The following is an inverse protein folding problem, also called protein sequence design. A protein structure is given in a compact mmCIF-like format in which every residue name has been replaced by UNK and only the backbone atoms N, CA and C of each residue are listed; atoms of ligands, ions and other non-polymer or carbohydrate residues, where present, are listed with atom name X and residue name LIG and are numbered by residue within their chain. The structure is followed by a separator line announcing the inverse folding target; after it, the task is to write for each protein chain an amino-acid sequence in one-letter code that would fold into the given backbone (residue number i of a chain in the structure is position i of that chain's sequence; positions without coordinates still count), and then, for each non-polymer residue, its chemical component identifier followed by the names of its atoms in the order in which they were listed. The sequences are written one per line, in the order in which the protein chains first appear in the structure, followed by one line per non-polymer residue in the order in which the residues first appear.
data_IF_131996269746
#
_entry.id   IF_131996269746
#
_cell.length_a   1.000
_cell.length_b   1.000
_cell.length_c   1.000
_cell.angle_alpha   90.00
_cell.angle_beta   90.00
_cell.angle_gamma   90.00
#
_symmetry.space_group_name_H-M   'P 1'
#
loop_
_entity.id
_entity.type
_entity.pdbx_description
1 polymer ?
#
# COMPACT_ATOMS: atom_id res chain seq x y z
N UNK A 1 -56.84 -41.59 -41.54
CA UNK A 1 -56.10 -40.97 -42.16
C UNK A 1 -55.73 -39.73 -41.16
N UNK A 2 -56.08 -39.16 -40.18
CA UNK A 2 -55.87 -38.26 -39.14
C UNK A 2 -54.01 -38.86 -38.50
N UNK A 3 -54.08 -40.05 -37.47
CA UNK A 3 -53.26 -40.45 -37.21
C UNK A 3 -51.42 -40.45 -37.91
N UNK A 4 -51.75 -41.06 -39.18
CA UNK A 4 -50.56 -41.03 -39.96
C UNK A 4 -49.52 -39.97 -40.16
N UNK A 5 -50.46 -38.59 -40.24
CA UNK A 5 -49.78 -37.32 -40.40
C UNK A 5 -49.35 -36.55 -39.38
N UNK A 6 -49.65 -37.05 -37.75
CA UNK A 6 -49.05 -36.70 -36.91
C UNK A 6 -47.88 -37.50 -36.59
N UNK A 7 -47.62 -38.27 -36.81
CA UNK A 7 -46.22 -39.33 -36.63
C UNK A 7 -45.15 -38.52 -37.36
N UNK A 8 -45.49 -38.37 -38.69
CA UNK A 8 -44.31 -37.59 -39.30
C UNK A 8 -44.09 -36.67 -39.48
N UNK A 9 -44.83 -35.29 -38.55
CA UNK A 9 -44.88 -34.45 -38.33
C UNK A 9 -43.86 -33.92 -37.14
N UNK A 10 -43.76 -35.56 -35.93
CA UNK A 10 -43.10 -35.16 -34.96
C UNK A 10 -41.85 -35.59 -35.27
N UNK A 11 -41.97 -36.67 -36.22
CA UNK A 11 -40.21 -37.37 -36.78
C UNK A 11 -39.18 -36.10 -37.32
N UNK A 12 -40.25 -34.99 -38.34
CA UNK A 12 -39.71 -34.03 -39.05
C UNK A 12 -39.30 -33.09 -38.07
N UNK A 13 -40.13 -32.21 -37.33
CA UNK A 13 -39.73 -31.33 -35.93
C UNK A 13 -38.76 -31.53 -35.36
N UNK A 14 -38.97 -33.08 -34.98
CA UNK A 14 -38.00 -33.38 -33.76
C UNK A 14 -36.60 -33.37 -34.22
N UNK A 15 -36.51 -33.81 -36.01
CA UNK A 15 -35.02 -34.18 -36.49
C UNK A 15 -34.69 -32.66 -36.66
N UNK A 16 -35.22 -31.47 -36.82
CA UNK A 16 -34.87 -29.91 -37.37
C UNK A 16 -34.51 -29.31 -35.65
N UNK A 17 -35.15 -29.24 -34.84
CA UNK A 17 -34.73 -28.54 -33.82
C UNK A 17 -33.80 -29.16 -32.94
N UNK A 18 -33.66 -30.59 -32.25
CA UNK A 18 -32.89 -31.70 -31.55
C UNK A 18 -31.27 -31.38 -32.37
N UNK A 19 -31.38 -31.96 -33.86
CA UNK A 19 -30.07 -31.87 -34.30
C UNK A 19 -29.09 -30.60 -34.45
N UNK A 20 -30.02 -29.37 -34.43
CA UNK A 20 -29.48 -27.93 -34.40
C UNK A 20 -29.15 -27.63 -33.23
N UNK A 21 -29.47 -27.96 -32.63
CA UNK A 21 -28.80 -27.73 -30.68
C UNK A 21 -28.32 -28.93 -30.34
N UNK A 22 -28.44 -30.06 -30.70
CA UNK A 22 -27.04 -31.06 -30.30
C UNK A 22 -26.08 -30.76 -31.11
N UNK A 23 -26.05 -30.31 -32.77
CA UNK A 23 -24.97 -29.88 -33.00
C UNK A 23 -24.36 -28.65 -32.91
N UNK A 24 -25.38 -27.65 -32.35
CA UNK A 24 -24.24 -26.64 -32.10
C UNK A 24 -23.95 -26.63 -30.63
N UNK A 25 -24.25 -27.57 -29.45
CA UNK A 25 -23.97 -27.59 -28.56
C UNK A 25 -22.54 -28.49 -28.38
N UNK A 26 -22.65 -29.56 -29.38
CA UNK A 26 -21.25 -30.58 -29.93
C UNK A 26 -20.05 -29.68 -29.83
N UNK A 27 -20.69 -28.66 -31.37
CA UNK A 27 -19.50 -27.90 -31.77
C UNK A 27 -19.02 -27.03 -30.78
N UNK A 28 -19.32 -26.38 -30.40
CA UNK A 28 -19.30 -25.85 -28.98
C UNK A 28 -18.58 -26.22 -28.38
N UNK A 29 -18.94 -27.42 -27.74
CA UNK A 29 -18.23 -28.11 -26.59
C UNK A 29 -16.59 -28.51 -27.66
N UNK A 30 -16.82 -28.65 -28.25
CA UNK A 30 -15.73 -29.06 -29.07
C UNK A 30 -14.69 -28.21 -29.79
N UNK A 31 -14.57 -27.01 -29.81
CA UNK A 31 -14.51 -25.86 -30.04
C UNK A 31 -13.68 -25.11 -28.25
N UNK A 32 -14.71 -25.66 -27.39
CA UNK A 32 -14.10 -25.61 -26.47
C UNK A 32 -13.05 -26.18 -25.80
N UNK A 33 -12.75 -27.81 -26.12
CA UNK A 33 -11.80 -28.71 -25.96
C UNK A 33 -10.52 -28.63 -27.44
N UNK A 34 -10.76 -28.22 -28.31
CA UNK A 34 -9.77 -28.10 -29.08
C UNK A 34 -8.73 -26.20 -28.79
N UNK A 35 -7.58 -26.58 -28.77
CA UNK A 35 -6.56 -25.36 -28.90
C UNK A 35 -6.86 -24.17 -29.86
N UNK A 36 -6.69 -23.07 -29.81
CA UNK A 36 -6.40 -22.09 -30.45
C UNK A 36 -5.76 -20.81 -30.55
N UNK A 37 -4.88 -20.32 -31.27
CA UNK A 37 -4.23 -19.03 -31.08
C UNK A 37 -4.80 -17.86 -30.38
N UNK A 38 -4.69 -16.85 -29.41
CA UNK A 38 -5.22 -15.67 -28.99
C UNK A 38 -3.73 -14.74 -28.50
N UNK A 39 -4.08 -13.49 -29.03
CA UNK A 39 -2.47 -12.55 -28.38
C UNK A 39 -3.01 -11.53 -26.93
N UNK A 40 -2.83 -11.41 -26.58
CA UNK A 40 -2.42 -11.04 -25.44
C UNK A 40 -1.61 -9.31 -25.55
N UNK A 41 -1.96 -8.55 -25.73
CA UNK A 41 -1.25 -7.38 -25.30
C UNK A 41 -0.44 -7.11 -23.90
N UNK A 42 0.78 -7.27 -23.38
CA UNK A 42 1.39 -7.37 -22.58
C UNK A 42 2.39 -6.32 -21.83
N UNK A 43 2.72 -5.35 -22.92
CA UNK A 43 3.74 -4.04 -22.49
C UNK A 43 3.52 -3.46 -21.98
N UNK A 44 1.94 -2.69 -21.40
CA UNK A 44 1.95 -1.98 -20.03
C UNK A 44 2.39 -2.84 -18.75
N UNK A 45 2.30 -3.75 -18.43
CA UNK A 45 2.35 -4.90 -17.50
C UNK A 45 4.02 -4.57 -17.51
N UNK A 46 4.89 -5.50 -18.05
CA UNK A 46 6.02 -5.62 -18.19
C UNK A 46 7.18 -4.17 -17.84
N UNK A 47 6.44 -3.13 -18.40
CA UNK A 47 7.42 -1.68 -18.62
C UNK A 47 7.10 -1.36 -16.94
N UNK A 48 5.94 -1.51 -16.43
CA UNK A 48 6.24 -0.94 -14.69
C UNK A 48 6.84 -2.19 -13.92
N UNK A 49 7.13 -3.12 -14.27
CA UNK A 49 8.18 -4.05 -13.48
C UNK A 49 9.60 -3.68 -13.40
N UNK A 50 10.07 -2.57 -14.37
CA UNK A 50 11.18 -1.98 -14.46
C UNK A 50 11.35 -0.62 -14.23
N UNK A 51 12.58 -0.09 -13.41
CA UNK A 51 12.76 1.07 -12.89
C UNK A 51 13.16 2.11 -14.81
N UNK A 52 12.66 1.27 -15.60
CA UNK A 52 12.54 2.42 -16.88
C UNK A 52 11.64 2.48 -17.90
N UNK A 53 10.81 3.74 -17.62
CA UNK A 53 9.80 3.60 -18.57
C UNK A 53 10.42 3.49 -20.72
N UNK A 54 11.26 3.86 -20.35
CA UNK A 54 12.23 3.73 -21.53
C UNK A 54 13.00 2.08 -22.00
N UNK A 55 12.64 1.00 -21.46
CA UNK A 55 12.84 0.05 -21.54
C UNK A 55 12.78 -0.36 -23.27
N UNK A 56 13.65 -0.78 -24.26
CA UNK A 56 13.39 -1.44 -25.12
C UNK A 56 12.62 -2.80 -25.21
N UNK A 57 11.87 -3.27 -26.14
CA UNK A 57 11.53 -4.60 -26.04
C UNK A 57 11.87 -5.84 -25.69
N UNK A 58 13.27 -5.89 -26.16
CA UNK A 58 14.29 -6.74 -25.41
C UNK A 58 15.10 -6.77 -24.23
N UNK A 59 14.03 -6.02 -23.18
CA UNK A 59 14.77 -5.82 -22.05
C UNK A 59 13.62 -6.14 -20.80
N UNK A 60 12.26 -6.29 -21.49
CA UNK A 60 11.06 -6.50 -20.65
C UNK A 60 11.27 -8.11 -20.06
N UNK A 61 10.84 -7.92 -19.02
CA UNK A 61 10.85 -9.54 -18.08
C UNK A 61 9.62 -10.59 -18.71
N UNK A 62 9.45 -11.33 -19.86
CA UNK A 62 8.22 -11.84 -20.42
C UNK A 62 8.77 -13.29 -19.73
N UNK A 63 9.88 -13.77 -19.07
CA UNK A 63 9.84 -15.19 -18.09
C UNK A 63 9.50 -14.98 -16.80
N UNK A 64 9.33 -13.97 -15.99
CA UNK A 64 8.35 -13.85 -14.87
C UNK A 64 7.21 -14.07 -15.36
N UNK A 65 6.48 -13.13 -16.36
CA UNK A 65 4.93 -12.79 -16.37
C UNK A 65 4.61 -14.34 -16.96
N UNK A 66 5.20 -15.51 -17.83
CA UNK A 66 4.97 -16.90 -18.53
C UNK A 66 5.38 -17.82 -17.22
N UNK A 67 6.15 -17.67 -16.33
CA UNK A 67 5.76 -18.45 -15.40
C UNK A 67 4.66 -18.15 -14.46
N UNK A 68 4.42 -16.99 -13.97
CA UNK A 68 3.45 -16.94 -13.20
C UNK A 68 2.04 -17.32 -13.75
N UNK A 69 1.82 -17.02 -15.08
CA UNK A 69 0.83 -17.64 -15.80
C UNK A 69 0.77 -19.49 -15.70
N UNK A 70 1.78 -19.73 -15.91
CA UNK A 70 2.11 -21.36 -16.43
C UNK A 70 1.59 -21.75 -14.61
N UNK A 71 2.12 -20.97 -13.68
CA UNK A 71 2.11 -21.75 -12.26
C UNK A 71 0.48 -21.07 -11.91
N UNK A 72 -0.16 -20.68 -12.26
CA UNK A 72 -1.23 -19.78 -11.91
C UNK A 72 -3.14 -20.40 -12.57
N UNK A 73 -2.59 -20.19 -13.58
CA UNK A 73 -4.07 -20.67 -14.63
C UNK A 73 -3.35 -22.02 -15.01
N UNK A 74 -4.71 -23.13 -14.63
CA UNK A 74 -4.55 -24.16 -14.89
C UNK A 74 -2.83 -25.17 -15.29
N UNK A 75 -2.26 -25.05 -13.85
CA UNK A 75 -0.46 -25.65 -14.65
C UNK A 75 -0.75 -27.18 -14.75
N UNK A 76 -0.99 -28.23 -15.07
CA UNK A 76 -0.95 -29.47 -15.30
C UNK A 76 -1.42 -28.97 -17.37
N UNK A 77 -1.97 -28.27 -17.45
CA UNK A 77 -2.48 -27.63 -19.09
C UNK A 77 -0.80 -27.53 -19.95
N UNK A 78 -0.12 -26.74 -19.85
CA UNK A 78 1.04 -26.32 -20.22
C UNK A 78 1.76 -27.34 -20.63
N UNK A 79 2.12 -26.91 -21.91
CA UNK A 79 3.60 -28.01 -22.52
C UNK A 79 4.54 -27.92 -21.74
N UNK A 80 5.34 -26.30 -20.67
CA UNK A 80 6.43 -26.70 -19.64
C UNK A 80 6.16 -27.76 -19.10
N UNK A 81 4.51 -28.10 -18.59
CA UNK A 81 4.27 -29.05 -17.36
C UNK A 81 3.83 -30.35 -18.16
N UNK A 82 4.27 -30.66 -19.34
CA UNK A 82 3.18 -32.15 -20.39
C UNK A 82 2.17 -31.81 -21.04
N UNK A 83 1.78 -30.69 -20.35
CA UNK A 83 0.14 -30.53 -21.27
C UNK A 83 0.12 -30.07 -22.53
N UNK A 84 -1.48 -30.28 -23.19
CA UNK A 84 -1.25 -29.61 -24.47
C UNK A 84 -1.29 -27.46 -24.70
N UNK A 85 -1.48 -27.06 -23.85
CA UNK A 85 -1.42 -25.90 -24.45
C UNK A 85 0.07 -25.05 -24.16
N UNK A 86 -0.05 -24.18 -24.94
CA UNK A 86 1.49 -23.15 -25.09
C UNK A 86 1.31 -21.59 -25.03
N UNK A 87 2.10 -20.94 -24.39
CA UNK A 87 2.54 -19.96 -24.35
C UNK A 87 3.50 -19.76 -24.76
N UNK A 88 3.96 -18.21 -25.33
CA UNK A 88 5.49 -17.77 -26.00
C UNK A 88 4.96 -16.08 -26.63
N UNK A 89 6.13 -15.53 -26.94
CA UNK A 89 6.16 -14.03 -26.76
C UNK A 89 6.74 -13.25 -28.27
N UNK A 90 5.73 -12.01 -27.89
CA UNK A 90 6.42 -11.85 -29.35
C UNK A 90 6.19 -10.38 -29.19
N UNK A 91 7.63 -9.99 -28.67
CA UNK A 91 8.34 -8.64 -27.90
C UNK A 91 8.44 -7.57 -28.85
N UNK A 92 8.01 -8.05 -30.33
CA UNK A 92 8.15 -6.49 -31.31
C UNK A 92 6.84 -5.89 -30.79
N UNK A 93 5.46 -6.49 -30.62
CA UNK A 93 4.70 -5.93 -30.28
C UNK A 93 4.25 -5.98 -29.15
N UNK A 94 4.96 -6.68 -28.33
CA UNK A 94 4.51 -6.40 -26.58
C UNK A 94 3.72 -7.26 -26.15
N UNK A 95 3.75 -8.92 -26.53
CA UNK A 95 2.11 -9.47 -26.54
C UNK A 95 2.56 -11.02 -26.40
N UNK A 96 2.16 -11.69 -25.79
CA UNK A 96 2.26 -13.14 -25.50
C UNK A 96 1.20 -13.88 -26.57
N UNK A 97 1.31 -14.58 -27.22
CA UNK A 97 0.41 -15.65 -27.87
C UNK A 97 0.17 -17.07 -26.88
N UNK A 98 -0.62 -17.12 -26.74
CA UNK A 98 -1.54 -17.81 -25.81
C UNK A 98 -1.99 -19.31 -26.85
N UNK A 99 -1.77 -20.63 -27.14
CA UNK A 99 -2.53 -21.45 -27.91
C UNK A 99 -2.99 -22.96 -27.02
N UNK A 100 -4.36 -22.59 -26.35
CA UNK A 100 -4.96 -23.15 -25.16
C UNK A 100 -6.25 -23.47 -25.65
N UNK A 101 -7.02 -24.07 -24.77
CA UNK A 101 -8.57 -24.54 -24.93
C UNK A 101 -9.37 -23.38 -24.60
N UNK A 102 -10.56 -23.18 -24.51
CA UNK A 102 -11.34 -21.61 -24.47
C UNK A 102 -11.18 -21.67 -22.40
N UNK A 103 -11.54 -22.43 -21.99
CA UNK A 103 -11.34 -22.04 -20.40
C UNK A 103 -9.78 -21.78 -19.99
N UNK A 104 -8.78 -22.49 -20.26
CA UNK A 104 -7.79 -21.88 -20.08
C UNK A 104 -7.73 -20.11 -20.34
N UNK A 105 -7.58 -19.77 -21.71
CA UNK A 105 -8.28 -18.68 -22.37
C UNK A 105 -8.71 -17.88 -21.89
N UNK A 106 -9.87 -18.35 -20.89
CA UNK A 106 -10.57 -17.43 -19.71
C UNK A 106 -9.88 -17.21 -18.82
N UNK A 107 -9.06 -18.34 -18.35
CA UNK A 107 -8.21 -18.30 -17.25
C UNK A 107 -7.06 -17.19 -16.99
N UNK A 108 -6.31 -17.59 -18.72
CA UNK A 108 -5.06 -16.09 -18.81
C UNK A 108 -5.82 -14.49 -18.80
N UNK A 109 -7.01 -14.64 -19.55
CA UNK A 109 -7.71 -13.20 -19.42
C UNK A 109 -7.88 -12.84 -18.16
N UNK A 110 -8.70 -13.70 -17.10
CA UNK A 110 -8.68 -12.94 -16.12
C UNK A 110 -7.28 -12.83 -14.92
N UNK A 111 -6.80 -13.71 -15.19
CA UNK A 111 -5.56 -13.81 -14.69
C UNK A 111 -4.63 -12.02 -14.97
N UNK A 112 -4.25 -12.04 -16.19
CA UNK A 112 -4.02 -10.70 -16.95
C UNK A 112 -4.76 -8.98 -16.21
N UNK A 113 -6.33 -9.09 -15.74
CA UNK A 113 -7.51 -8.13 -15.76
C UNK A 113 -6.93 -8.32 -14.49
N UNK A 114 -6.65 -9.02 -13.43
CA UNK A 114 -6.38 -8.77 -12.09
C UNK A 114 -4.93 -8.03 -12.36
N UNK A 115 -3.91 -8.69 -12.66
CA UNK A 115 -2.77 -7.79 -12.62
C UNK A 115 -3.29 -6.20 -12.76
N UNK A 116 -3.89 -6.17 -13.88
CA UNK A 116 -4.16 -4.65 -14.18
C UNK A 116 -4.71 -3.76 -12.62
N UNK A 117 -5.89 -4.24 -12.17
CA UNK A 117 -6.41 -4.12 -11.19
C UNK A 117 -5.35 -3.54 -9.76
N UNK A 118 -4.37 -4.41 -9.56
CA UNK A 118 -3.58 -4.94 -8.85
C UNK A 118 -2.45 -3.84 -8.85
N UNK A 119 -1.91 -3.58 -10.47
CA UNK A 119 -1.23 -2.14 -10.62
C UNK A 119 -1.69 -0.94 -10.66
N UNK A 120 -3.28 -0.70 -10.65
CA UNK A 120 -3.81 0.71 -10.38
C UNK A 120 -3.86 0.82 -9.03
N UNK A 121 -4.07 -0.14 -8.17
CA UNK A 121 -4.57 0.15 -7.01
C UNK A 121 -3.20 0.21 -6.36
N UNK A 122 -2.12 -0.09 -6.75
CA UNK A 122 -0.77 0.15 -6.09
C UNK A 122 -0.07 1.55 -6.87
N UNK A 123 -0.52 2.07 -7.46
CA UNK A 123 -0.25 3.52 -8.38
C UNK A 123 -0.92 4.43 -7.48
N UNK A 124 -2.24 4.43 -7.16
CA UNK A 124 -2.99 5.48 -6.45
C UNK A 124 -2.34 5.22 -5.04
N UNK A 125 -2.62 4.12 -4.14
CA UNK A 125 -1.84 3.92 -3.16
C UNK A 125 -0.43 4.84 -2.68
N UNK A 126 0.31 4.83 -3.98
CA UNK A 126 1.75 5.18 -3.68
C UNK A 126 1.78 7.09 -4.52
N UNK A 127 0.63 7.08 -4.78
CA UNK A 127 0.18 9.05 -4.98
C UNK A 127 -0.30 9.25 -3.49
N UNK A 128 -1.24 8.44 -3.18
CA UNK A 128 -1.89 8.81 -1.80
C UNK A 128 -0.62 9.20 -0.62
N UNK A 129 0.20 8.22 -0.94
CA UNK A 129 1.62 8.27 0.50
C UNK A 129 2.23 9.68 -0.13
N UNK A 130 2.49 9.72 -1.25
CA UNK A 130 3.32 10.72 -1.64
C UNK A 130 2.49 12.14 -1.21
N UNK A 131 0.93 12.15 -1.32
CA UNK A 131 0.44 13.66 -1.39
C UNK A 131 0.53 13.59 0.36
N UNK A 132 0.15 12.97 0.95
CA UNK A 132 0.21 12.47 2.76
C UNK A 132 1.36 13.48 3.00
N UNK A 133 2.72 12.82 2.84
CA UNK A 133 3.91 13.11 2.96
C UNK A 133 4.38 14.70 2.96
N UNK A 134 3.72 15.43 1.46
CA UNK A 134 3.99 16.67 1.24
C UNK A 134 3.09 17.42 2.10
N UNK A 135 1.70 17.13 2.44
CA UNK A 135 0.99 17.89 3.58
C UNK A 135 1.52 17.66 4.63
N UNK A 136 2.35 16.98 5.34
CA UNK A 136 3.07 16.23 6.38
C UNK A 136 4.19 17.42 6.53
N UNK A 137 4.50 17.52 5.22
CA UNK A 137 6.33 18.40 5.54
C UNK A 137 5.74 20.10 5.31
N UNK A 138 4.73 20.37 4.59
CA UNK A 138 4.16 22.11 4.86
C UNK A 138 3.13 21.85 5.69
N UNK A 139 2.44 21.47 6.76
CA UNK A 139 1.82 21.31 7.89
C UNK A 139 3.28 21.68 8.98
N UNK A 140 3.78 20.88 9.08
CA UNK A 140 5.23 20.71 9.94
C UNK A 140 5.63 22.03 9.29
N UNK A 141 6.15 22.79 8.63
CA UNK A 141 7.01 23.74 7.96
C UNK A 141 6.08 24.92 8.47
N UNK A 142 4.37 25.09 8.70
CA UNK A 142 3.90 25.73 9.27
C UNK A 142 3.71 26.14 10.59
N UNK A 143 4.02 25.12 11.49
CA UNK A 143 4.47 24.93 12.90
C UNK A 143 5.87 25.52 13.56
N UNK A 144 6.88 24.89 12.70
CA UNK A 144 7.82 24.79 12.78
C UNK A 144 8.61 26.54 12.71
N UNK A 145 8.33 27.29 11.26
CA UNK A 145 8.68 28.30 11.23
C UNK A 145 8.20 29.95 12.36
N UNK A 146 7.01 29.62 12.79
CA UNK A 146 6.63 30.82 14.02
C UNK A 146 8.01 30.34 15.44
N UNK A 147 7.94 29.06 15.47
CA UNK A 147 8.85 29.07 16.54
C UNK A 147 10.16 29.15 16.29
N UNK A 148 10.70 28.73 15.73
CA UNK A 148 11.85 29.06 14.96
C UNK A 148 12.49 30.65 14.87
N UNK A 149 11.52 31.52 14.42
CA UNK A 149 11.46 32.82 14.19
C UNK A 149 11.32 33.51 15.47
N UNK A 150 10.70 33.29 16.38
CA UNK A 150 10.80 33.67 17.61
C UNK A 150 11.88 33.12 18.67
N UNK A 151 12.61 31.74 18.66
CA UNK A 151 14.33 31.39 19.53
C UNK A 151 14.93 32.09 18.72
N UNK A 152 14.80 32.57 17.36
CA UNK A 152 16.43 33.15 16.36
C UNK A 152 16.77 31.80 16.12
N UNK A 153 17.10 30.50 16.13
CA UNK A 153 17.30 29.41 15.71
C UNK A 153 16.79 28.48 15.02
N UNK A 154 17.32 27.67 14.54
CA UNK A 154 16.90 26.76 13.16
C UNK A 154 16.51 25.11 13.97
N UNK A 155 15.53 25.09 13.45
CA UNK A 155 14.29 23.67 14.33
C UNK A 155 14.63 22.81 13.50
N UNK A 156 15.14 21.25 14.11
CA UNK A 156 15.30 19.91 13.35
C UNK A 156 14.32 19.11 13.76
N UNK A 157 13.58 18.61 13.57
CA UNK A 157 12.73 17.14 14.24
C UNK A 157 13.78 16.16 15.03
N UNK A 158 13.43 15.95 16.05
CA UNK A 158 13.91 14.94 16.63
C UNK A 158 13.94 13.83 15.57
N UNK A 159 14.69 12.99 16.38
CA UNK A 159 15.32 11.56 15.43
C UNK A 159 14.61 10.56 16.26
N UNK A 160 14.26 9.44 15.45
CA UNK A 160 14.36 8.52 15.96
C UNK A 160 15.25 8.03 17.94
N UNK A 161 16.42 8.32 17.55
CA UNK A 161 17.63 7.71 18.36
C UNK A 161 17.59 9.00 19.55
N UNK A 162 16.91 9.52 19.28
CA UNK A 162 17.26 10.86 20.42
C UNK A 162 16.54 10.72 22.16
N UNK A 163 17.72 10.94 22.78
CA UNK A 163 18.20 10.41 24.06
C UNK A 163 17.24 11.12 24.69
N UNK A 164 15.93 10.80 25.42
CA UNK A 164 15.03 11.87 25.92
C UNK A 164 15.21 10.92 27.56
N UNK A 165 16.32 10.18 27.74
CA UNK A 165 15.58 9.37 29.04
C UNK A 165 15.89 10.34 29.91
N UNK A 166 15.10 11.03 31.62
CA UNK A 166 15.81 11.15 32.66
C UNK A 166 15.23 12.75 32.51
N UNK A 167 15.93 13.77 33.81
CA UNK A 167 15.34 15.01 33.91
C UNK A 167 15.44 15.80 33.40
N UNK A 168 14.35 16.93 33.10
CA UNK A 168 14.65 17.90 31.91
C UNK A 168 13.81 19.30 32.60
N UNK A 169 14.70 19.83 32.56
CA UNK A 169 14.13 21.19 32.98
C UNK A 169 13.16 21.94 31.76
N UNK A 170 11.74 22.31 32.09
CA UNK A 170 10.95 22.62 30.97
C UNK A 170 11.08 23.64 31.34
N UNK A 171 11.34 25.26 30.56
CA UNK A 171 10.53 26.18 30.70
C UNK A 171 9.74 26.50 29.64
N UNK A 172 8.59 27.00 30.05
CA UNK A 172 7.02 28.06 29.23
C UNK A 172 7.14 29.49 29.12
N UNK A 173 6.78 30.14 28.41
CA UNK A 173 6.87 31.40 28.42
C UNK A 173 5.49 32.07 28.31
N UNK A 174 4.71 32.31 29.27
CA UNK A 174 3.43 32.46 29.71
C UNK A 174 3.31 33.89 29.01
N UNK A 175 1.69 33.83 28.67
CA UNK A 175 1.09 35.12 28.11
C UNK A 175 1.06 36.27 29.00
N UNK A 176 1.91 36.47 29.49
CA UNK A 176 2.36 37.43 30.46
C UNK A 176 3.29 37.52 30.71
N UNK A 177 4.23 37.27 29.86
CA UNK A 177 5.70 37.27 29.67
C UNK A 177 6.51 36.87 30.83
N UNK A 178 5.70 36.01 31.78
CA UNK A 178 6.27 35.04 32.68
C UNK A 178 7.16 33.72 32.30
N UNK A 179 7.90 33.50 33.06
CA UNK A 179 8.70 31.99 32.84
C UNK A 179 8.17 30.87 33.68
N UNK A 180 7.15 30.05 33.11
CA UNK A 180 7.20 29.29 34.49
C UNK A 180 7.95 27.65 33.76
N UNK A 181 8.83 27.57 35.30
CA UNK A 181 9.54 26.16 34.90
C UNK A 181 9.07 25.46 36.06
N UNK A 182 9.20 23.80 34.93
CA UNK A 182 8.86 22.50 35.71
C UNK A 182 9.92 21.73 35.34
N UNK A 183 10.49 20.42 36.32
CA UNK A 183 11.24 19.21 35.55
C UNK A 183 10.30 18.42 35.44
N UNK A 184 10.45 17.62 34.16
CA UNK A 184 9.89 16.37 33.85
C UNK A 184 10.61 15.20 33.85
N UNK A 185 10.47 14.21 34.11
CA UNK A 185 10.98 12.60 33.96
C UNK A 185 10.35 12.22 32.98
N UNK A 186 11.48 12.06 31.78
CA UNK A 186 10.95 11.23 30.19
C UNK A 186 11.32 10.03 30.59
N UNK A 187 10.74 9.18 30.32
CA UNK A 187 11.18 7.53 30.34
C UNK A 187 10.19 6.66 29.05
N UNK A 188 11.08 5.70 29.19
CA UNK A 188 10.67 4.56 28.18
C UNK A 188 9.16 4.52 27.95
N UNK A 189 8.37 4.34 26.85
CA UNK A 189 7.24 3.22 26.87
C UNK A 189 7.80 1.96 27.29
N UNK A 190 8.19 1.44 27.20
CA UNK A 190 8.46 0.43 27.48
C UNK A 190 8.83 -0.17 29.09
N UNK A 191 8.88 0.93 29.74
CA UNK A 191 8.88 1.00 31.18
C UNK A 191 7.37 1.56 31.76
N UNK A 192 6.23 1.67 31.29
CA UNK A 192 5.54 2.48 31.55
C UNK A 192 4.31 1.22 32.26
N UNK A 193 4.49 1.15 33.73
CA UNK A 193 3.97 0.32 34.47
C UNK A 193 2.03 1.19 34.28
N UNK A 194 1.51 0.47 33.95
CA UNK A 194 -0.11 1.25 33.75
C UNK A 194 -0.28 0.61 35.25
N UNK A 195 -0.87 2.01 35.81
CA UNK A 195 -1.54 1.56 37.44
C UNK A 195 -3.27 0.75 37.29
N UNK A 196 -3.11 -0.03 38.31
CA UNK A 196 -4.40 -0.91 38.29
C UNK A 196 -5.17 0.37 38.91
N UNK A 197 -6.79 -0.11 38.14
CA UNK A 197 -7.69 0.74 38.62
C UNK A 197 -8.04 1.44 39.57
N UNK A 198 -7.70 0.60 41.03
CA UNK A 198 -7.88 0.88 42.08
C UNK A 198 -6.74 1.65 42.46
N UNK A 199 -5.36 2.62 41.80
CA UNK A 199 -4.62 3.40 41.94
C UNK A 199 -5.24 4.90 41.77
N UNK A 200 -6.44 4.95 40.78
CA UNK A 200 -7.01 5.92 40.03
C UNK A 200 -6.79 7.48 40.50
N UNK A 201 -6.66 7.04 42.62
CA UNK A 201 -7.04 8.44 42.86
C UNK A 201 -5.37 8.78 43.53
N UNK A 202 -4.06 8.51 43.01
CA UNK A 202 -2.42 9.16 42.72
C UNK A 202 -2.26 9.41 41.80
N UNK A 203 -2.02 11.04 41.66
CA UNK A 203 -1.46 11.58 40.48
C UNK A 203 -0.86 10.72 39.79
N UNK A 204 -1.21 10.44 38.36
CA UNK A 204 0.01 9.40 37.93
C UNK A 204 1.28 10.06 37.39
N UNK A 205 2.42 9.77 37.62
CA UNK A 205 3.64 10.44 37.50
C UNK A 205 3.36 10.61 35.86
N UNK A 206 3.96 11.96 35.27
CA UNK A 206 3.73 12.52 33.54
C UNK A 206 4.32 11.55 33.64
N UNK A 207 4.01 10.68 32.21
CA UNK A 207 4.95 9.88 31.37
C UNK A 207 4.85 10.44 29.65
N UNK A 208 5.90 10.38 29.27
CA UNK A 208 6.33 11.31 27.83
C UNK A 208 6.32 10.08 26.91
N UNK A 209 5.34 9.70 25.78
CA UNK A 209 5.72 8.87 25.00
C UNK A 209 6.34 9.82 23.25
N UNK A 210 7.16 8.96 22.64
CA UNK A 210 7.83 10.04 21.51
C UNK A 210 8.15 9.00 20.28
N UNK A 211 7.54 9.26 19.72
CA UNK A 211 7.98 8.64 18.13
C UNK A 211 8.76 10.17 17.14
N UNK A 212 9.35 9.45 16.67
CA UNK A 212 10.26 10.98 15.78
C UNK A 212 9.56 12.13 15.19
N UNK A 213 10.22 13.27 15.81
CA UNK A 213 9.09 14.35 15.70
C UNK A 213 7.75 14.59 16.28
N UNK A 214 7.33 14.34 17.57
CA UNK A 214 6.25 13.77 17.81
C UNK A 214 6.32 13.24 19.50
N UNK A 215 5.68 14.31 20.57
CA UNK A 215 5.68 13.60 21.83
C UNK A 215 4.57 13.80 22.19
N UNK A 216 3.46 13.08 23.29
CA UNK A 216 2.55 13.29 24.00
C UNK A 216 2.75 13.99 25.34
N UNK A 217 2.32 14.92 25.93
CA UNK A 217 3.25 14.86 27.42
C UNK A 217 1.13 15.62 28.22
N UNK A 218 1.22 14.56 28.74
CA UNK A 218 -0.07 14.60 29.86
C UNK A 218 -1.48 14.75 28.99
N UNK A 219 -1.24 13.24 28.36
CA UNK A 219 -2.30 13.28 26.74
C UNK A 219 -2.76 14.18 25.50
N UNK A 220 -1.70 15.13 25.60
CA UNK A 220 -1.63 15.83 25.00
C UNK A 220 -0.87 16.34 24.01
N UNK A 221 -0.87 15.91 22.26
CA UNK A 221 0.35 16.10 20.70
C UNK A 221 1.04 16.73 21.40
N UNK A 222 2.24 17.18 20.77
CA UNK A 222 3.86 18.03 20.69
C UNK A 222 4.10 17.72 19.29
N UNK A 223 4.26 18.12 18.72
CA UNK A 223 5.75 18.42 17.72
C UNK A 223 6.65 18.75 18.59
N UNK A 224 7.60 17.79 18.28
CA UNK A 224 8.95 17.94 18.86
C UNK A 224 10.25 17.99 18.37
N UNK A 225 10.93 19.66 18.51
CA UNK A 225 12.24 19.42 17.81
C UNK A 225 13.72 20.00 18.27
N UNK A 226 14.53 20.08 18.46
CA UNK A 226 15.85 19.57 18.94
C UNK A 226 16.29 21.29 18.08
N UNK A 227 17.37 21.98 19.18
CA UNK A 227 17.49 23.65 18.57
C UNK A 227 18.98 22.64 18.04
N UNK A 228 20.46 23.63 17.93
CA UNK A 228 21.54 23.53 17.30
C UNK A 228 22.43 23.29 18.80
N UNK A 229 21.52 23.95 20.00
CA UNK A 229 22.62 23.73 21.21
C UNK A 229 21.56 22.84 22.04
N UNK A 230 21.26 21.44 21.77
CA UNK A 230 20.82 20.16 22.06
C UNK A 230 19.56 20.32 22.96
N UNK A 231 19.09 21.63 22.92
CA UNK A 231 17.48 21.86 23.71
C UNK A 231 16.50 21.53 22.81
N UNK A 232 15.70 20.58 23.64
CA UNK A 232 14.65 19.96 23.32
C UNK A 232 13.61 21.62 22.98
N UNK A 233 12.47 21.50 22.38
CA UNK A 233 11.74 22.14 21.69
C UNK A 233 10.58 21.30 21.63
N UNK A 234 9.12 21.78 22.85
CA UNK A 234 7.88 21.33 22.42
C UNK A 234 6.88 21.78 21.61
N UNK A 235 6.21 21.71 20.81
CA UNK A 235 5.20 23.05 20.05
C UNK A 235 3.78 21.93 20.06
N UNK A 236 3.30 22.95 20.87
CA UNK A 236 1.69 22.42 20.86
C UNK A 236 1.17 22.26 19.62
N UNK A 237 0.46 21.53 18.60
CA UNK A 237 0.41 21.62 17.34
C UNK A 237 -1.20 22.90 17.11
N UNK A 238 -1.71 23.45 18.23
CA UNK A 238 -3.13 23.97 17.72
C UNK A 238 -2.70 25.51 18.32
N UNK A 239 -1.66 25.91 19.02
CA UNK A 239 -1.12 27.35 19.41
C UNK A 239 0.49 27.25 19.27
N UNK A 240 1.01 27.28 17.95
CA UNK A 240 2.70 26.62 18.11
C UNK A 240 3.41 27.82 19.39
N UNK A 241 2.97 28.88 18.86
CA UNK A 241 3.65 30.36 19.70
C UNK A 241 3.75 29.89 21.39
N UNK A 242 2.71 28.85 21.82
CA UNK A 242 3.02 28.61 23.40
C UNK A 242 3.65 27.01 23.49
N UNK A 243 5.03 27.38 22.71
CA UNK A 243 6.07 25.99 22.86
C UNK A 243 6.51 26.05 23.94
N UNK A 244 7.38 24.93 24.66
CA UNK A 244 7.76 24.33 25.67
C UNK A 244 9.48 24.56 25.19
N UNK A 245 10.43 24.98 25.86
CA UNK A 245 11.83 24.81 25.69
C UNK A 245 12.49 23.65 26.77
N UNK A 246 12.76 22.76 26.87
CA UNK A 246 13.85 21.85 27.87
C UNK A 246 15.10 21.51 27.44
N UNK A 247 15.95 21.72 28.43
CA UNK A 247 17.17 21.74 28.94
C UNK A 247 17.51 20.43 29.52
N UNK A 248 18.23 19.28 29.54
CA UNK A 248 19.10 18.82 30.21
C UNK A 248 19.60 19.25 31.09
N UNK A 249 19.20 18.77 32.86
CA UNK A 249 20.37 19.50 34.12
C UNK A 249 21.49 18.58 33.51
N UNK A 250 22.85 19.05 33.02
CA UNK A 250 24.17 18.70 33.37
C UNK A 250 24.71 18.04 34.61
N UNK A 251 23.56 17.29 34.96
CA UNK A 251 24.18 16.11 36.13
C UNK A 251 25.42 14.90 35.22
N UNK A 252 26.20 14.78 35.35
CA UNK A 252 26.96 13.22 35.29
C UNK A 252 25.87 12.52 36.26
N UNK A 253 25.71 11.38 35.67
CA UNK A 253 25.64 10.27 36.68
C UNK A 253 26.55 10.08 37.73
#
# INVERSE_FOLDING_TARGET
MLFACLCVAGYLAGNRVGFREGYASGQAKRKSEEPYPKFYEVGDFLRSTGKDDEATADQLDYGSLLAAIETSVFPEEWESLGGECCIGVFPQVEAIYVNATSGVQDGVANFLADLSSVKLAVVEAQAERQDMRRRREEWLKSILKPVSEKLGEELSLISHDFDLLGIWDVQRKSSDGRIESAQWDFIDADTVQVPRPDDASKSMPQWYLVAAGSVVVSGKPYVAAETEGDSLVLIPSNEPLNFMVATRENGEP
#
